data_IF_484111801579
#
_entry.id   IF_484111801579
#
_cell.length_a   1.000
_cell.length_b   1.000
_cell.length_c   1.000
_cell.angle_alpha   90.00
_cell.angle_beta   90.00
_cell.angle_gamma   90.00
#
_symmetry.space_group_name_H-M   'P 1'
#
loop_
_entity.id
_entity.type
_entity.pdbx_description
1 polymer ?
#
# COMPACT_ATOMS: atom_id res chain seq x y z
N UNK A 1 14.21 -5.81 1.18
CA UNK A 1 12.92 -6.50 0.16
C UNK A 1 13.83 -7.33 -0.42
N UNK A 2 15.22 -6.60 -1.38
CA UNK A 2 15.44 -7.57 -2.44
C UNK A 2 15.85 -8.97 -2.22
N UNK A 3 16.52 -9.14 -1.24
CA UNK A 3 16.78 -10.44 -0.98
C UNK A 3 15.91 -11.39 -1.16
N UNK A 4 14.95 -10.55 -0.17
CA UNK A 4 13.63 -11.43 -0.22
C UNK A 4 12.73 -11.90 -0.84
N UNK A 5 12.40 -10.99 -2.21
CA UNK A 5 11.86 -11.25 -3.52
C UNK A 5 13.17 -12.27 -4.08
N UNK A 6 14.62 -12.43 -3.99
CA UNK A 6 14.96 -13.46 -4.95
C UNK A 6 15.02 -14.90 -3.93
N UNK A 7 14.50 -15.15 -2.77
CA UNK A 7 13.98 -15.65 -2.21
C UNK A 7 13.09 -17.02 -2.66
N UNK A 8 11.49 -16.02 -3.24
CA UNK A 8 10.19 -15.75 -4.02
C UNK A 8 10.78 -16.29 -5.47
N UNK A 9 11.48 -15.57 -6.29
CA UNK A 9 11.72 -15.72 -7.42
C UNK A 9 12.52 -17.40 -7.62
N UNK A 10 13.74 -17.78 -6.70
CA UNK A 10 14.12 -19.30 -6.23
C UNK A 10 12.87 -20.19 -6.52
N UNK A 11 11.82 -20.15 -5.60
CA UNK A 11 10.87 -20.57 -5.69
C UNK A 11 10.03 -20.66 -6.97
N UNK A 12 9.52 -19.44 -7.59
CA UNK A 12 8.96 -19.34 -8.82
C UNK A 12 9.34 -19.69 -9.97
N UNK A 13 10.56 -19.80 -9.99
CA UNK A 13 11.40 -20.00 -11.65
C UNK A 13 12.44 -20.61 -11.33
N UNK A 14 12.62 -21.36 -10.00
CA UNK A 14 14.29 -21.60 -10.08
C UNK A 14 13.59 -23.66 -9.75
N UNK A 15 12.83 -23.44 -8.96
CA UNK A 15 12.36 -24.59 -8.67
C UNK A 15 11.53 -25.53 -9.18
N UNK A 16 11.69 -26.64 -9.42
CA UNK A 16 10.77 -27.84 -10.91
C UNK A 16 10.66 -28.94 -9.45
N UNK A 17 9.15 -28.55 -10.09
CA UNK A 17 7.94 -27.64 -9.98
C UNK A 17 7.67 -26.16 -9.26
N UNK A 18 7.29 -25.65 -9.81
CA UNK A 18 7.37 -23.94 -9.04
C UNK A 18 6.99 -24.59 -8.13
N UNK A 19 7.01 -23.66 -7.03
CA UNK A 19 6.76 -23.31 -5.06
C UNK A 19 5.82 -22.03 -5.06
N UNK A 20 4.77 -22.31 -4.78
CA UNK A 20 3.82 -21.38 -4.38
C UNK A 20 3.95 -21.56 -2.62
N UNK A 21 4.66 -20.10 -1.87
CA UNK A 21 5.18 -19.88 -0.64
C UNK A 21 3.58 -19.64 0.15
N UNK A 22 2.90 -18.94 -0.03
CA UNK A 22 1.27 -18.81 0.59
C UNK A 22 1.14 -18.03 1.51
N UNK A 23 2.33 -18.37 2.31
CA UNK A 23 2.07 -17.14 3.66
C UNK A 23 3.26 -16.25 4.13
N UNK A 24 3.65 -15.56 2.78
CA UNK A 24 5.11 -14.81 2.60
C UNK A 24 4.34 -13.41 3.51
N UNK A 25 4.71 -12.93 4.93
CA UNK A 25 5.27 -12.06 5.45
C UNK A 25 6.20 -11.72 6.42
N UNK A 26 6.09 -10.24 7.40
CA UNK A 26 7.05 -9.86 7.49
C UNK A 26 7.99 -11.24 8.70
N UNK A 27 6.92 -11.48 9.53
CA UNK A 27 7.43 -12.26 10.46
C UNK A 27 8.69 -13.75 10.21
N UNK A 28 7.82 -14.57 8.90
CA UNK A 28 8.06 -15.60 7.84
C UNK A 28 9.46 -14.82 7.56
N UNK A 29 9.86 -14.07 7.35
CA UNK A 29 11.44 -13.42 6.76
C UNK A 29 12.79 -13.11 8.23
N UNK A 30 13.38 -14.07 8.14
CA UNK A 30 14.74 -14.06 9.16
C UNK A 30 15.38 -13.25 8.47
N UNK A 31 16.67 -12.66 9.39
CA UNK A 31 17.50 -12.23 8.85
C UNK A 31 19.03 -12.59 10.09
N UNK A 32 20.02 -13.27 8.75
CA UNK A 32 21.38 -13.64 9.70
C UNK A 32 21.86 -12.87 10.49
N UNK A 33 22.71 -13.38 10.75
CA UNK A 33 24.17 -12.29 11.39
C UNK A 33 24.49 -11.02 10.33
N UNK A 34 24.75 -11.56 8.60
CA UNK A 34 25.17 -10.07 7.84
C UNK A 34 23.57 -9.34 7.31
N UNK A 35 22.43 -9.88 8.56
CA UNK A 35 20.84 -9.23 7.77
C UNK A 35 20.67 -9.77 6.50
N UNK A 36 21.42 -10.53 5.73
CA UNK A 36 20.64 -11.48 4.87
C UNK A 36 19.24 -12.23 4.95
N UNK A 37 18.24 -11.57 4.29
CA UNK A 37 16.82 -11.84 4.37
C UNK A 37 16.76 -13.62 4.02
N UNK A 38 16.22 -14.71 5.20
CA UNK A 38 16.22 -16.08 4.94
C UNK A 38 14.68 -16.37 5.13
N UNK A 39 13.82 -16.88 3.69
CA UNK A 39 12.48 -17.05 4.09
C UNK A 39 11.89 -18.75 4.97
N UNK A 40 11.35 -18.68 5.89
CA UNK A 40 11.46 -19.69 7.18
C UNK A 40 9.94 -20.28 6.71
N UNK A 41 9.60 -21.36 7.61
CA UNK A 41 8.09 -21.65 7.74
C UNK A 41 7.50 -21.59 6.18
N UNK A 42 7.40 -22.81 5.72
CA UNK A 42 7.09 -23.68 4.85
C UNK A 42 5.69 -24.53 4.59
N UNK A 43 5.36 -24.37 5.94
CA UNK A 43 4.18 -25.29 6.42
C UNK A 43 2.92 -25.18 5.40
N UNK A 44 2.73 -24.18 4.99
CA UNK A 44 2.07 -24.11 3.68
C UNK A 44 1.70 -23.81 2.31
N UNK A 45 3.40 -24.42 1.74
CA UNK A 45 3.97 -24.08 0.87
C UNK A 45 2.98 -25.06 0.26
N UNK A 46 3.20 -24.87 -1.24
CA UNK A 46 2.28 -25.75 -2.35
C UNK A 46 2.88 -25.84 -3.54
N UNK A 47 3.30 -27.29 -4.51
CA UNK A 47 3.51 -27.51 -5.46
C UNK A 47 2.46 -26.56 -6.94
N UNK A 48 3.35 -25.63 -7.64
CA UNK A 48 2.80 -25.22 -8.36
C UNK A 48 2.04 -25.84 -9.66
N UNK A 49 0.99 -25.12 -10.26
CA UNK A 49 0.43 -25.86 -11.54
C UNK A 49 1.26 -26.75 -12.58
N UNK A 50 1.03 -27.39 -12.81
CA UNK A 50 1.36 -28.47 -13.95
C UNK A 50 0.96 -29.04 -14.99
N UNK A 51 1.66 -28.78 -16.10
CA UNK A 51 0.87 -28.93 -17.23
C UNK A 51 -0.26 -27.85 -17.50
N UNK A 52 -1.12 -27.94 -18.53
CA UNK A 52 -1.77 -26.91 -18.97
C UNK A 52 -2.88 -26.56 -17.68
N UNK A 53 -2.92 -26.23 -16.69
CA UNK A 53 -3.27 -25.95 -15.41
C UNK A 53 -2.63 -24.35 -15.10
N UNK A 54 -3.60 -23.67 -14.97
CA UNK A 54 -3.29 -21.65 -14.55
C UNK A 54 -3.11 -21.91 -13.25
N UNK A 55 -3.88 -22.23 -12.15
CA UNK A 55 -3.32 -22.48 -10.67
C UNK A 55 -3.74 -23.75 -9.56
N UNK A 56 -3.52 -23.46 -9.11
CA UNK A 56 -3.97 -24.83 -7.56
C UNK A 56 -4.94 -24.17 -6.76
N UNK A 57 -6.25 -25.20 -6.89
CA UNK A 57 -7.36 -24.92 -6.08
C UNK A 57 -7.02 -25.79 -5.00
N UNK A 58 -7.16 -24.88 -3.86
CA UNK A 58 -6.98 -25.55 -2.85
C UNK A 58 -7.72 -24.04 -1.44
N UNK A 59 -8.05 -24.81 -0.17
CA UNK A 59 -8.74 -24.25 0.65
C UNK A 59 -7.88 -23.03 0.96
N UNK A 60 -8.47 -21.61 1.34
CA UNK A 60 -8.23 -20.49 1.38
C UNK A 60 -7.10 -20.88 2.84
N UNK A 61 -5.84 -20.32 3.04
CA UNK A 61 -5.14 -20.15 3.93
C UNK A 61 -3.77 -19.40 4.04
N UNK A 62 -3.50 -19.20 5.06
CA UNK A 62 -2.53 -17.86 5.39
C UNK A 62 -2.54 -16.72 6.12
N UNK A 63 -2.44 -15.46 6.08
CA UNK A 63 -2.35 -14.41 7.30
C UNK A 63 -2.95 -13.76 6.29
N UNK A 64 -4.57 -12.92 7.48
CA UNK A 64 -5.44 -11.91 7.05
C UNK A 64 -3.98 -10.44 7.16
N UNK A 65 -4.65 -9.86 5.77
CA UNK A 65 -4.11 -8.60 5.37
C UNK A 65 -2.79 -9.18 4.63
N UNK A 66 -2.21 -10.47 4.48
CA UNK A 66 -1.12 -10.89 3.21
C UNK A 66 -1.75 -11.39 2.48
N UNK A 67 -2.94 -11.58 2.07
CA UNK A 67 -3.53 -12.72 1.27
C UNK A 67 -3.76 -11.76 0.22
N UNK A 68 -3.68 -12.26 -1.21
CA UNK A 68 -4.13 -12.15 -2.61
C UNK A 68 -6.17 -11.78 -2.59
N UNK A 69 -6.71 -10.76 -3.60
CA UNK A 69 -7.84 -10.85 -3.11
C UNK A 69 -8.82 -11.69 -3.84
N UNK A 70 -7.93 -12.36 -5.03
CA UNK A 70 -8.45 -13.48 -6.07
C UNK A 70 -8.84 -15.04 -5.12
N UNK A 71 -7.56 -15.09 -4.53
CA UNK A 71 -7.21 -16.07 -3.75
C UNK A 71 -8.22 -15.98 -2.62
N UNK A 72 -8.24 -15.10 -2.04
CA UNK A 72 -9.29 -14.71 -0.46
C UNK A 72 -10.47 -15.06 -0.92
N UNK A 73 -10.86 -15.05 -2.48
CA UNK A 73 -12.60 -15.47 -2.94
C UNK A 73 -12.82 -16.26 -3.74
N UNK A 74 -11.68 -16.95 -4.17
CA UNK A 74 -11.83 -17.89 -5.02
C UNK A 74 -11.11 -19.31 -4.31
N UNK A 75 -10.39 -19.37 -3.86
CA UNK A 75 -9.44 -20.37 -3.34
C UNK A 75 -8.16 -20.50 -4.59
N UNK A 76 -8.01 -19.90 -4.93
CA UNK A 76 -7.36 -20.09 -6.93
C UNK A 76 -5.64 -19.74 -6.19
N UNK A 77 -4.76 -20.25 -6.18
CA UNK A 77 -3.88 -20.21 -5.72
C UNK A 77 -2.49 -20.27 -7.07
N UNK A 78 -1.89 -19.31 -7.33
CA UNK A 78 -1.10 -18.89 -7.90
C UNK A 78 0.17 -18.47 -7.61
N UNK A 79 1.25 -17.95 -8.48
CA UNK A 79 2.75 -17.60 -8.08
C UNK A 79 2.52 -16.06 -8.11
N UNK A 80 1.38 -15.43 -8.67
CA UNK A 80 0.98 -13.94 -8.26
C UNK A 80 0.29 -14.04 -7.22
N UNK A 81 -0.35 -14.58 -6.36
CA UNK A 81 -0.26 -14.68 -4.89
C UNK A 81 0.70 -14.31 -4.03
N UNK A 82 1.31 -14.60 -4.15
CA UNK A 82 3.11 -14.67 -3.42
C UNK A 82 3.29 -13.05 -3.91
N UNK A 83 3.03 -12.62 -5.22
CA UNK A 83 3.35 -11.07 -5.15
C UNK A 83 3.05 -10.42 -5.08
N UNK A 84 1.50 -10.47 -4.86
CA UNK A 84 0.56 -9.61 -4.00
C UNK A 84 1.41 -9.46 -2.20
N UNK A 85 1.40 -10.69 -1.53
CA UNK A 85 2.18 -10.84 -0.33
C UNK A 85 3.16 -10.26 -0.17
N UNK A 86 3.73 -10.47 -1.14
CA UNK A 86 5.29 -9.58 -1.04
C UNK A 86 5.07 -7.64 -1.41
N UNK A 87 3.94 -7.74 -1.34
CA UNK A 87 3.45 -6.37 -2.35
C UNK A 87 3.53 -5.57 -0.91
N UNK A 88 2.38 -6.03 0.11
CA UNK A 88 1.98 -6.13 1.20
C UNK A 88 3.34 -5.65 2.40
N UNK A 89 4.14 -6.69 2.51
CA UNK A 89 5.77 -6.69 3.14
C UNK A 89 6.36 -5.49 2.41
N UNK A 90 6.49 -5.20 1.07
CA UNK A 90 7.31 -3.95 0.94
C UNK A 90 6.37 -2.85 1.18
N UNK A 91 5.03 -2.28 1.69
CA UNK A 91 4.75 -1.28 1.88
C UNK A 91 4.80 -1.49 3.42
N UNK A 92 5.19 -2.22 3.90
CA UNK A 92 5.06 -2.29 5.46
C UNK A 92 6.42 -1.33 6.08
N UNK A 93 7.67 -2.14 5.15
CA UNK A 93 8.91 -1.52 5.09
C UNK A 93 8.91 -0.13 4.98
N UNK A 94 7.97 0.55 4.01
CA UNK A 94 8.23 1.69 3.12
C UNK A 94 7.57 2.60 4.35
N UNK A 95 6.49 2.04 4.75
CA UNK A 95 5.26 2.71 5.99
C UNK A 95 5.62 2.82 7.20
N UNK A 96 6.39 1.64 7.47
CA UNK A 96 6.70 1.42 9.22
C UNK A 96 5.63 0.98 9.70
N UNK A 97 4.17 0.69 8.84
CA UNK A 97 3.05 0.24 9.24
C UNK A 97 2.69 -1.34 9.37
N UNK A 98 2.23 -2.05 10.00
CA UNK A 98 2.07 -3.32 10.14
C UNK A 98 0.49 -3.53 9.15
N UNK A 99 0.69 -4.36 8.12
CA UNK A 99 -0.30 -4.74 7.14
C UNK A 99 -1.76 -4.40 7.61
N UNK A 100 -1.95 -5.30 9.11
CA UNK A 100 -3.42 -4.82 10.17
C UNK A 100 -2.79 -4.47 11.13
N UNK A 101 -3.29 -2.98 11.15
CA UNK A 101 -2.98 -2.50 12.79
C UNK A 101 -4.38 -2.12 13.26
N UNK A 102 -5.04 -2.92 14.46
CA UNK A 102 -6.82 -2.13 15.18
C UNK A 102 -6.32 -1.05 15.53
N UNK A 103 -5.11 -0.33 15.90
CA UNK A 103 -4.61 0.71 16.86
C UNK A 103 -5.20 2.01 15.79
N UNK A 104 -5.35 1.96 14.66
CA UNK A 104 -5.79 3.13 13.73
C UNK A 104 -7.03 3.16 13.71
N UNK A 105 -7.11 4.29 12.78
CA UNK A 105 -8.20 5.01 12.75
C UNK A 105 -9.51 3.98 11.78
N UNK A 106 -11.32 3.60 12.24
CA UNK A 106 -11.39 3.27 11.36
C UNK A 106 -11.40 3.48 9.88
N UNK A 107 -11.38 2.76 8.57
CA UNK A 107 -10.77 2.82 7.22
C UNK A 107 -9.23 2.69 7.15
N UNK A 108 -8.38 2.95 7.92
CA UNK A 108 -6.93 2.65 8.30
C UNK A 108 -6.53 1.80 8.90
N UNK A 109 -7.35 0.80 9.33
CA UNK A 109 -6.36 -0.32 9.97
C UNK A 109 -6.26 -1.56 8.82
N UNK A 110 -6.06 -1.45 7.75
CA UNK A 110 -5.39 -2.57 6.52
C UNK A 110 -4.89 -1.33 5.39
N UNK A 111 -3.25 -1.53 6.04
CA UNK A 111 -2.46 -1.29 5.22
C UNK A 111 -2.54 -1.07 3.31
N UNK A 112 -3.06 -1.52 2.85
CA UNK A 112 -3.20 -1.61 1.32
C UNK A 112 -4.61 -1.00 1.53
N UNK A 113 -5.49 -0.79 2.01
CA UNK A 113 -7.04 -0.07 1.97
C UNK A 113 -6.47 1.23 2.29
N UNK A 114 -5.52 1.39 3.32
CA UNK A 114 -5.40 3.24 3.41
C UNK A 114 -4.31 3.50 2.33
N UNK A 115 -2.98 2.35 1.67
CA UNK A 115 -2.28 3.19 1.12
C UNK A 115 -2.86 3.36 -0.65
N UNK A 116 -3.92 2.68 -0.65
CA UNK A 116 -4.00 2.63 -2.41
C UNK A 116 -4.70 4.15 -3.06
N UNK A 117 -5.76 4.61 -2.05
CA UNK A 117 -6.03 6.21 -2.66
C UNK A 117 -4.78 6.77 -2.70
N UNK A 118 -3.94 6.67 -2.23
CA UNK A 118 -2.51 7.68 -1.94
C UNK A 118 -1.57 7.62 -3.24
N UNK A 119 -1.52 6.36 -3.75
CA UNK A 119 -0.82 6.15 -5.33
C UNK A 119 -1.15 6.74 -6.46
N UNK A 120 -2.35 7.23 -6.18
CA UNK A 120 -2.90 8.01 -7.41
C UNK A 120 -2.43 9.36 -7.54
N UNK A 121 -1.77 10.09 -6.01
CA UNK A 121 -1.37 11.42 -5.54
C UNK A 121 -0.05 11.38 -5.83
N UNK A 122 1.01 12.05 -6.36
CA UNK A 122 2.10 11.99 -6.22
C UNK A 122 2.37 12.98 -4.99
N UNK A 123 1.79 14.22 -4.45
CA UNK A 123 2.45 14.86 -3.55
C UNK A 123 1.59 13.83 -1.81
N UNK A 124 1.01 13.13 -2.26
CA UNK A 124 1.44 12.40 -1.12
C UNK A 124 1.82 11.00 -0.75
N UNK A 125 2.61 10.68 -2.00
CA UNK A 125 4.02 10.22 -1.68
C UNK A 125 4.64 10.02 -0.29
N UNK A 126 5.21 11.33 0.16
CA UNK A 126 6.11 11.33 1.20
C UNK A 126 4.93 11.09 2.77
N UNK A 127 3.63 10.90 2.17
CA UNK A 127 2.74 10.35 3.45
C UNK A 127 2.72 9.14 3.65
N UNK A 128 2.90 8.22 3.01
CA UNK A 128 3.20 6.69 3.15
C UNK A 128 4.56 6.18 2.96
N UNK A 129 5.73 7.58 3.71
CA UNK A 129 6.52 7.11 4.34
C UNK A 129 6.66 6.96 5.71
N UNK A 130 7.60 6.29 6.52
CA UNK A 130 8.07 5.60 7.59
C UNK A 130 8.50 7.22 8.52
N UNK A 131 7.62 7.70 8.93
CA UNK A 131 7.88 9.21 9.84
C UNK A 131 9.47 9.50 10.46
N UNK A 132 10.04 7.95 11.03
CA UNK A 132 11.24 7.78 11.83
C UNK A 132 12.09 8.08 10.53
N UNK A 133 12.32 8.04 9.32
CA UNK A 133 13.05 8.20 8.21
C UNK A 133 13.72 9.19 7.93
N UNK A 134 12.55 10.90 8.91
CA UNK A 134 13.03 12.04 8.94
C UNK A 134 13.57 12.68 7.57
N UNK A 135 12.42 12.26 6.16
CA UNK A 135 12.93 12.38 5.05
C UNK A 135 14.42 12.55 4.60
N UNK A 136 15.29 11.25 4.90
CA UNK A 136 16.66 10.73 4.66
C UNK A 136 16.33 9.96 3.92
N UNK A 137 15.99 10.15 2.91
CA UNK A 137 15.69 9.47 1.49
C UNK A 137 16.02 10.07 0.18
N UNK A 138 15.90 9.46 -0.89
CA UNK A 138 16.00 9.88 -2.61
C UNK A 138 14.60 9.90 -2.41
N UNK A 139 14.26 11.11 -2.73
CA UNK A 139 12.57 11.00 -3.90
C UNK A 139 12.79 10.29 -5.04
N UNK A 140 13.74 10.02 -5.95
CA UNK A 140 13.71 9.68 -7.30
C UNK A 140 13.35 7.86 -6.44
N UNK A 141 14.01 7.76 -5.33
CA UNK A 141 14.23 5.89 -4.87
C UNK A 141 12.82 5.69 -4.24
N UNK A 142 11.99 6.70 -3.65
CA UNK A 142 10.91 6.73 -2.85
C UNK A 142 10.06 6.31 -4.21
N UNK A 143 9.87 6.80 -5.24
CA UNK A 143 8.88 6.79 -6.19
C UNK A 143 8.99 5.76 -6.88
N UNK A 144 10.12 5.17 -7.23
CA UNK A 144 10.38 3.84 -7.88
C UNK A 144 9.65 2.99 -6.73
N UNK A 145 10.12 2.92 -5.80
CA UNK A 145 9.75 2.06 -4.43
C UNK A 145 8.49 1.91 -4.23
N UNK A 146 7.72 3.01 -4.61
CA UNK A 146 6.10 2.95 -4.46
C UNK A 146 5.56 2.36 -5.86
N UNK A 147 6.14 2.73 -6.90
CA UNK A 147 5.77 1.96 -8.03
C UNK A 147 5.97 0.74 -8.25
N UNK A 148 7.13 0.13 -7.77
CA UNK A 148 6.96 -1.40 -7.53
C UNK A 148 5.71 -2.03 -6.23
N UNK A 149 5.52 -1.57 -5.01
CA UNK A 149 4.63 -1.91 -4.69
C UNK A 149 3.20 -1.80 -4.69
N UNK A 150 2.97 -0.94 -5.70
CA UNK A 150 1.40 -0.51 -6.30
C UNK A 150 1.20 -1.24 -7.05
N UNK A 151 2.47 -1.80 -7.98
CA UNK A 151 2.09 -3.11 -9.21
C UNK A 151 1.78 -4.59 -8.29
N UNK A 152 2.43 -4.35 -7.36
CA UNK A 152 2.73 -5.85 -6.70
C UNK A 152 0.63 -6.09 -6.06
N UNK A 153 0.55 -5.13 -5.55
CA UNK A 153 -0.74 -4.74 -4.97
C UNK A 153 -2.00 -4.61 -5.81
N UNK A 154 -1.92 -4.99 -7.11
CA UNK A 154 -2.81 -4.81 -7.91
C UNK A 154 -4.12 -5.69 -7.68
N UNK A 155 -5.45 -5.66 -7.64
CA UNK A 155 -6.17 -6.23 -7.35
C UNK A 155 -6.49 -7.62 -8.41
N UNK A 156 -6.10 -7.52 -9.59
CA UNK A 156 -6.05 -8.36 -10.75
C UNK A 156 -5.11 -8.80 -11.20
N UNK A 157 -4.71 -10.56 -10.57
CA UNK A 157 -3.44 -11.06 -10.50
C UNK A 157 -2.04 -11.04 -11.95
N UNK A 158 -3.24 -11.01 -13.12
CA UNK A 158 -2.37 -10.74 -13.95
C UNK A 158 -2.12 -9.43 -14.29
N UNK A 159 -2.53 -8.37 -13.70
CA UNK A 159 -1.89 -7.22 -13.46
C UNK A 159 -0.13 -7.36 -12.45
N UNK A 160 -0.38 -7.93 -12.07
CA UNK A 160 0.61 -8.05 -11.01
C UNK A 160 2.02 -8.25 -11.71
N UNK A 161 3.17 -7.95 -11.50
CA UNK A 161 4.47 -7.75 -12.20
C UNK A 161 5.09 -9.71 -12.07
N UNK A 162 5.73 -10.54 -12.76
CA UNK A 162 6.66 -11.49 -12.24
C UNK A 162 7.75 -11.06 -10.62
N UNK A 163 7.93 -12.05 -10.37
CA UNK A 163 8.99 -11.82 -9.07
C UNK A 163 10.51 -11.76 -9.34
N UNK A 164 11.08 -11.91 -10.70
CA UNK A 164 12.15 -11.70 -11.55
C UNK A 164 11.93 -10.25 -12.22
N UNK A 165 11.11 -9.62 -12.42
CA UNK A 165 10.89 -7.78 -12.72
C UNK A 165 10.94 -7.71 -11.51
N UNK A 166 10.68 -7.48 -10.22
CA UNK A 166 10.21 -7.11 -8.81
C UNK A 166 11.96 -7.33 -8.32
N UNK A 167 12.13 -8.48 -8.46
CA UNK A 167 13.88 -8.39 -7.93
C UNK A 167 15.10 -7.42 -9.03
N UNK A 168 14.84 -7.23 -10.47
CA UNK A 168 15.43 -6.50 -11.09
C UNK A 168 15.21 -5.29 -10.50
N UNK A 169 13.59 -4.89 -10.29
CA UNK A 169 13.90 -3.29 -9.85
C UNK A 169 14.39 -2.46 -8.64
N UNK A 170 14.31 -3.89 -7.93
CA UNK A 170 14.70 -3.61 -6.29
C UNK A 170 16.46 -3.80 -6.06
N UNK A 171 17.01 -4.55 -7.25
CA UNK A 171 18.65 -4.77 -7.24
C UNK A 171 19.19 -3.46 -7.89
N UNK A 172 18.29 -2.93 -8.52
CA UNK A 172 18.52 -1.76 -9.36
C UNK A 172 18.71 -0.25 -8.48
N UNK A 173 17.34 -0.62 -7.01
CA UNK A 173 17.28 0.49 -6.45
C UNK A 173 18.06 0.35 -5.38
N UNK A 174 18.54 -0.81 -5.13
CA UNK A 174 19.65 -1.42 -3.80
C UNK A 174 20.99 -0.90 -4.53
N UNK A 175 21.44 -0.70 -5.45
CA UNK A 175 22.48 -0.11 -5.98
C UNK A 175 22.47 1.18 -6.37
N UNK A 176 21.60 1.96 -6.43
CA UNK A 176 21.56 3.50 -6.25
C UNK A 176 22.26 3.71 -4.96
N UNK A 177 23.90 4.42 -5.09
CA UNK A 177 24.24 4.77 -3.61
C UNK A 177 23.86 6.12 -3.32
N UNK A 178 23.33 6.58 -2.44
CA UNK A 178 22.67 7.03 -1.22
C UNK A 178 23.37 7.82 0.20
N UNK A 179 24.08 8.77 -0.04
CA UNK A 179 24.62 9.29 1.03
C UNK A 179 23.78 10.52 1.73
N UNK A 180 23.17 9.89 3.03
CA UNK A 180 22.07 11.08 3.78
C UNK A 180 22.76 12.15 4.12
N UNK A 181 24.13 12.42 4.33
CA UNK A 181 25.40 13.55 4.68
C UNK A 181 24.94 14.68 3.59
N UNK A 182 24.89 14.27 2.33
CA UNK A 182 25.14 15.33 1.10
C UNK A 182 23.61 15.67 0.61
N UNK A 183 23.01 14.96 0.94
CA UNK A 183 21.24 15.25 0.50
C UNK A 183 20.60 16.74 1.13
N UNK A 184 19.97 17.36 0.13
CA UNK A 184 19.42 18.66 0.99
C UNK A 184 18.41 18.12 1.73
N UNK A 185 17.96 18.22 3.14
CA UNK A 185 16.84 18.64 4.03
C UNK A 185 15.79 19.09 3.43
N UNK A 186 14.77 18.38 2.53
CA UNK A 186 13.28 18.21 2.40
C UNK A 186 13.03 19.19 3.49
N UNK A 187 12.47 20.76 3.14
CA UNK A 187 11.97 21.47 4.43
C UNK A 187 10.52 20.86 4.04
N UNK A 188 10.32 20.02 5.60
CA UNK A 188 9.19 19.78 6.14
C UNK A 188 8.43 21.25 6.16
N UNK A 189 7.49 21.68 5.10
CA UNK A 189 6.52 22.73 5.54
C UNK A 189 5.81 22.41 6.96
N UNK A 190 6.00 22.55 8.10
CA UNK A 190 5.46 22.60 9.26
C UNK A 190 4.24 23.79 8.75
N UNK A 191 3.05 23.51 8.71
CA UNK A 191 1.94 24.76 8.32
C UNK A 191 1.36 24.87 10.06
N UNK A 192 2.45 25.79 10.47
CA UNK A 192 2.14 26.35 11.67
C UNK A 192 1.13 27.74 11.14
N UNK A 193 -0.04 27.14 11.82
CA UNK A 193 -0.94 28.39 11.23
C UNK A 193 -0.54 29.48 12.70
N UNK A 194 0.33 30.46 12.27
CA UNK A 194 1.07 31.73 13.08
C UNK A 194 -0.48 32.57 12.70
N UNK A 195 -1.59 32.72 13.45
CA UNK A 195 -2.59 33.52 13.79
C UNK A 195 -2.01 35.03 13.68
N UNK A 196 -2.26 35.72 12.71
CA UNK A 196 -1.05 37.30 13.22
C UNK A 196 -2.55 38.17 13.55
N UNK A 197 -2.84 38.33 14.44
CA UNK A 197 -3.70 39.75 14.66
C UNK A 197 -3.08 40.80 14.37
N UNK A 198 -4.01 40.96 13.68
CA UNK A 198 -4.11 42.66 12.99
C UNK A 198 -4.70 43.90 13.79
N UNK A 199 -4.11 44.55 14.20
CA UNK A 199 -4.50 45.82 15.22
C UNK A 199 -6.09 46.61 14.65
N UNK A 200 -6.91 46.97 15.53
CA UNK A 200 -8.31 47.62 15.04
C UNK A 200 -7.81 49.28 14.99
N UNK A 201 -7.97 49.89 14.11
CA UNK A 201 -8.00 51.41 13.78
C UNK A 201 -9.71 51.38 13.49
N UNK A 202 -10.23 52.43 14.01
CA UNK A 202 -11.61 52.49 14.27
C UNK A 202 -11.83 53.41 13.20
N UNK A 203 -12.93 53.42 12.77
CA UNK A 203 -13.36 55.01 12.01
C UNK A 203 -14.88 54.34 11.01
N UNK A 204 -16.25 54.94 11.96
CA UNK A 204 -16.84 55.65 12.02
C UNK A 204 -17.92 55.74 10.19
N UNK A 205 -19.01 55.16 10.86
CA UNK A 205 -20.42 55.52 10.04
C UNK A 205 -20.38 55.85 8.68
N UNK A 206 -21.64 55.00 7.97
CA UNK A 206 -22.99 55.56 7.64
C UNK A 206 -24.10 54.38 6.76
N UNK A 207 -24.89 54.65 7.30
CA UNK A 207 -26.27 53.84 7.01
C UNK A 207 -26.72 53.95 5.01
N UNK A 208 -27.29 53.33 4.93
CA UNK A 208 -28.47 52.90 3.73
C UNK A 208 -28.89 51.76 3.57
N UNK A 209 -30.18 51.57 4.05
CA UNK A 209 -31.12 50.76 3.84
C UNK A 209 -31.62 50.26 2.55
N UNK A 210 -32.29 49.02 2.45
CA UNK A 210 -32.87 48.59 1.10
C UNK A 210 -33.06 46.83 0.55
N UNK A 211 -33.85 46.65 1.10
CA UNK A 211 -34.75 45.17 0.24
C UNK A 211 -34.21 43.66 0.61
N UNK A 212 -35.19 43.50 1.39
CA UNK A 212 -36.41 42.39 1.07
C UNK A 212 -36.57 41.72 -0.28
N UNK A 213 -36.25 40.02 -0.13
CA UNK A 213 -37.30 39.51 -0.69
C UNK A 213 -36.64 37.64 -0.42
N UNK A 214 -37.78 37.32 0.45
CA UNK A 214 -37.84 35.77 0.94
C UNK A 214 -38.49 35.25 -0.29
N UNK A 215 -38.39 34.20 -0.58
CA UNK A 215 -38.47 32.76 -1.06
C UNK A 215 -38.97 31.24 -0.18
N UNK A 216 -40.22 31.53 0.30
CA UNK A 216 -40.14 30.10 1.47
C UNK A 216 -41.18 29.25 0.24
N UNK A 217 -40.90 28.15 -0.37
CA UNK A 217 -42.15 27.05 -0.42
C UNK A 217 -42.04 25.86 -0.12
N UNK A 218 -41.86 25.11 0.67
CA UNK A 218 -42.91 23.75 0.87
C UNK A 218 -43.33 23.42 0.09
N UNK A 219 -43.40 21.89 -0.32
CA UNK A 219 -44.50 21.13 -0.28
C UNK A 219 -44.11 19.68 -1.02
N UNK A 220 -44.23 18.57 -0.24
CA UNK A 220 -45.43 17.33 -0.48
C UNK A 220 -44.60 16.39 -1.09
N UNK A 221 -44.63 14.98 -0.42
CA UNK A 221 -45.26 14.08 -0.72
C UNK A 221 -45.02 12.41 -1.23
N UNK A 222 -44.49 11.63 -0.77
CA UNK A 222 -44.52 10.41 -0.97
C UNK A 222 -45.77 9.52 -2.01
N UNK A 223 -45.28 8.48 -2.74
CA UNK A 223 -46.10 7.52 -2.07
C UNK A 223 -45.15 6.09 -2.43
N UNK A 224 -45.79 5.13 -1.34
CA UNK A 224 -45.20 4.18 -1.81
C UNK A 224 -45.92 3.20 -3.14
N UNK A 225 -45.41 1.95 -3.70
CA UNK A 225 -46.00 0.79 -3.62
C UNK A 225 -45.16 -0.04 -3.59
N UNK A 226 -45.86 -1.19 -2.96
CA UNK A 226 -45.42 -2.77 -2.24
C UNK A 226 -45.93 -3.15 -3.82
N UNK A 227 -45.20 -4.30 -4.30
CA UNK A 227 -45.69 -5.46 -4.97
C UNK A 227 -44.59 -6.64 -4.53
N UNK A 228 -45.22 -7.74 -4.50
CA UNK A 228 -45.62 -8.83 -3.88
C UNK A 228 -44.94 -10.02 -5.22
N UNK A 229 -44.29 -10.39 -5.84
CA UNK A 229 -44.01 -12.09 -5.67
C UNK A 229 -42.83 -12.78 -6.06
#
# INVERSE_FOLDING_TARGET
>A
AAGAAKGLEFLHDKANPPVIYRDFKSSNILLDEGFQPKLSDFGLAKLGPTGDKSHVSTRVMGTYGYCAPEYAMTGQLTVKSDVYSFGVVFLELITGRKAIDSTQPHGQQNLVTWARPLFNDRRKFTSLVDPRLEGRYPMRGLYQALAVASMCIQEQAAARPLIADVVTALSYLANQGYDPTTAPAHNIISSSSSSKERPKTARSSKNDEGGCSRWDLEGSDSPKETVKM
#
